data_IF_646604160691
#
_entry.id   IF_646604160691
#
_cell.length_a   1.000
_cell.length_b   1.000
_cell.length_c   1.000
_cell.angle_alpha   90.00
_cell.angle_beta   90.00
_cell.angle_gamma   90.00
#
_symmetry.space_group_name_H-M   'P 1'
#
loop_
_entity.id
_entity.type
_entity.pdbx_description
1 polymer ?
#
# COMPACT_ATOMS: atom_id res chain seq x y z
N UNK A 1 -26.24 -37.04 79.47
CA UNK A 1 -25.87 -35.56 79.21
C UNK A 1 -24.02 -35.42 78.01
N UNK A 2 -24.34 -35.90 76.97
CA UNK A 2 -23.03 -35.59 76.34
C UNK A 2 -22.92 -34.57 75.62
N UNK A 3 -22.15 -34.19 75.53
CA UNK A 3 -21.27 -32.46 75.44
C UNK A 3 -20.60 -33.21 74.18
N UNK A 4 -21.41 -32.27 72.78
CA UNK A 4 -20.90 -32.24 71.61
C UNK A 4 -19.78 -30.77 71.40
N UNK A 5 -18.58 -31.40 71.17
CA UNK A 5 -17.11 -30.76 70.46
C UNK A 5 -17.47 -30.13 69.65
N UNK A 6 -17.67 -28.91 69.14
CA UNK A 6 -17.77 -28.75 67.99
C UNK A 6 -16.30 -27.53 67.41
N UNK A 7 -15.50 -28.92 66.48
CA UNK A 7 -14.19 -28.42 66.33
C UNK A 7 -14.71 -27.36 64.62
N UNK A 8 -14.20 -26.19 65.26
CA UNK A 8 -14.59 -25.00 63.92
C UNK A 8 -13.06 -25.37 62.94
N UNK A 9 -12.80 -25.66 61.94
CA UNK A 9 -11.92 -25.80 61.12
C UNK A 9 -11.59 -24.60 60.41
N UNK A 10 -10.78 -23.98 60.55
CA UNK A 10 -10.59 -22.56 60.11
C UNK A 10 -9.54 -22.90 58.81
N UNK A 11 -10.41 -22.50 57.65
CA UNK A 11 -9.84 -22.88 56.34
C UNK A 11 -8.99 -21.66 55.86
N UNK A 12 -8.12 -21.03 55.90
CA UNK A 12 -7.18 -20.49 55.48
C UNK A 12 -7.01 -20.22 53.96
N UNK A 13 -8.01 -19.67 53.25
CA UNK A 13 -8.20 -19.77 51.78
C UNK A 13 -7.16 -18.38 51.40
N UNK A 14 -5.76 -19.13 51.30
CA UNK A 14 -4.82 -18.15 50.70
C UNK A 14 -5.18 -17.32 49.23
N UNK A 15 -5.40 -15.89 49.57
CA UNK A 15 -5.87 -15.36 47.89
C UNK A 15 -4.14 -15.36 47.70
N UNK A 16 -3.74 -16.02 46.39
CA UNK A 16 -2.88 -15.77 45.43
C UNK A 16 -3.63 -14.44 44.45
N UNK A 17 -3.18 -13.50 44.77
CA UNK A 17 -3.39 -12.02 43.98
C UNK A 17 -3.05 -12.66 42.78
N UNK A 18 -3.62 -12.53 41.67
CA UNK A 18 -3.18 -13.15 40.38
C UNK A 18 -3.23 -11.57 40.10
N UNK A 19 -1.68 -10.68 40.42
CA UNK A 19 -1.31 -9.74 39.70
C UNK A 19 -1.15 -9.98 37.99
N UNK A 20 -2.14 -8.96 37.40
CA UNK A 20 -2.44 -8.99 35.80
C UNK A 20 -1.01 -7.57 35.79
N UNK A 21 -0.15 -8.64 35.46
CA UNK A 21 0.76 -7.53 34.65
C UNK A 21 -0.08 -6.80 33.80
N UNK A 22 -0.12 -5.81 34.16
CA UNK A 22 0.06 -4.87 33.07
C UNK A 22 1.32 -4.57 31.99
N UNK A 23 1.41 -5.45 31.24
CA UNK A 23 1.79 -5.27 29.63
C UNK A 23 1.01 -4.19 29.01
N UNK A 24 1.83 -3.20 29.41
CA UNK A 24 2.02 -2.01 28.58
C UNK A 24 3.18 -1.97 27.84
N UNK A 25 3.29 -3.19 27.22
CA UNK A 25 3.89 -2.98 25.73
C UNK A 25 3.24 -2.52 24.72
N UNK A 26 3.90 -1.12 24.09
CA UNK A 26 2.82 -1.06 23.05
C UNK A 26 3.61 -2.15 22.51
N UNK A 27 2.66 -2.75 21.87
CA UNK A 27 2.48 -3.94 20.82
C UNK A 27 2.82 -3.14 19.77
N UNK A 28 4.22 -3.24 19.09
CA UNK A 28 4.47 -2.48 17.52
C UNK A 28 4.02 -3.45 16.62
N UNK A 29 2.39 -3.22 16.39
CA UNK A 29 1.71 -3.65 15.10
C UNK A 29 2.17 -4.20 13.96
N UNK A 30 3.47 -2.86 13.76
CA UNK A 30 4.61 -3.69 12.13
C UNK A 30 5.57 -4.50 12.43
N UNK A 31 5.19 -5.10 13.38
CA UNK A 31 6.57 -6.18 13.77
C UNK A 31 5.98 -7.59 13.97
N UNK A 32 6.31 -8.56 13.58
CA UNK A 32 6.20 -9.94 13.99
C UNK A 32 6.96 -10.99 14.37
N UNK A 33 7.36 -11.02 15.81
CA UNK A 33 8.65 -11.44 16.65
C UNK A 33 8.42 -13.37 16.05
N UNK A 34 9.39 -13.66 15.72
CA UNK A 34 9.76 -15.02 15.80
C UNK A 34 10.26 -15.78 16.36
N UNK A 35 10.43 -16.62 16.83
CA UNK A 35 11.69 -17.28 17.64
C UNK A 35 12.31 -18.55 16.59
N UNK A 36 14.00 -18.42 16.88
CA UNK A 36 14.33 -19.46 15.94
C UNK A 36 14.41 -20.69 16.78
N UNK A 37 14.93 -21.55 15.88
CA UNK A 37 15.72 -22.94 17.08
C UNK A 37 16.25 -22.88 17.78
N UNK A 38 17.27 -22.11 17.66
CA UNK A 38 18.69 -21.95 18.97
C UNK A 38 17.80 -21.02 20.07
N UNK A 39 16.55 -20.46 20.22
CA UNK A 39 16.20 -19.35 21.07
C UNK A 39 16.25 -18.44 20.52
N UNK A 40 16.68 -17.46 19.90
CA UNK A 40 16.93 -16.18 19.37
C UNK A 40 15.91 -15.31 18.64
N UNK A 41 15.11 -14.63 19.48
CA UNK A 41 14.48 -13.93 19.12
C UNK A 41 14.49 -12.79 17.39
N UNK A 42 13.57 -12.91 16.37
CA UNK A 42 13.74 -12.02 15.08
C UNK A 42 12.30 -11.71 14.84
N UNK A 43 12.72 -10.18 14.62
CA UNK A 43 11.88 -9.41 14.37
C UNK A 43 11.62 -9.24 12.76
N UNK A 44 10.76 -9.39 12.26
CA UNK A 44 10.00 -9.23 11.24
C UNK A 44 9.21 -8.11 10.73
N UNK A 45 9.35 -7.58 9.97
CA UNK A 45 8.88 -6.51 9.31
C UNK A 45 7.42 -6.82 8.43
N UNK A 46 5.75 -6.28 8.87
CA UNK A 46 4.99 -6.55 8.27
C UNK A 46 5.22 -5.82 6.57
N UNK A 47 4.75 -6.30 5.61
CA UNK A 47 4.52 -5.01 4.96
C UNK A 47 3.64 -4.31 5.06
N UNK A 48 3.50 -3.20 4.63
CA UNK A 48 3.03 -1.86 4.61
C UNK A 48 1.61 -2.33 4.37
N UNK A 49 0.76 -2.67 3.27
CA UNK A 49 -0.42 -4.03 3.26
C UNK A 49 -1.08 -4.22 4.42
N UNK A 50 -0.58 -4.58 5.16
CA UNK A 50 -0.64 -5.78 7.05
C UNK A 50 -0.54 -4.87 7.94
N UNK A 51 -0.37 -3.33 7.91
CA UNK A 51 0.01 -2.61 8.57
C UNK A 51 -1.56 -1.99 9.21
N UNK A 52 -2.14 -2.17 10.45
CA UNK A 52 -3.06 -1.89 11.35
C UNK A 52 -3.63 -0.30 10.97
N UNK A 53 -2.54 0.37 10.06
CA UNK A 53 -3.54 1.91 9.16
C UNK A 53 -3.86 1.30 8.28
N UNK A 54 -4.19 0.07 7.63
CA UNK A 54 -4.65 -0.49 6.98
C UNK A 54 -6.47 -0.15 7.19
N UNK A 55 -6.50 -0.38 8.66
CA UNK A 55 -8.14 -0.20 9.38
C UNK A 55 -8.39 1.53 8.49
N UNK A 56 -7.83 2.54 9.13
CA UNK A 56 -8.18 3.38 8.58
C UNK A 56 -8.47 4.04 7.19
N UNK A 57 -7.33 3.00 6.15
CA UNK A 57 -7.88 3.42 4.70
C UNK A 57 -8.73 2.04 4.35
N UNK A 58 -9.32 1.37 4.96
CA UNK A 58 -10.33 0.35 4.62
C UNK A 58 -11.49 1.16 5.50
N UNK A 59 -11.67 1.98 6.56
CA UNK A 59 -12.54 2.96 7.11
C UNK A 59 -13.05 3.93 6.43
N UNK A 60 -12.25 4.41 5.64
CA UNK A 60 -12.41 5.29 4.50
C UNK A 60 -13.21 4.14 3.06
N UNK A 61 -12.93 3.55 2.89
CA UNK A 61 -13.34 2.60 1.72
C UNK A 61 -14.79 1.99 2.09
N UNK A 62 -14.53 1.45 3.57
CA UNK A 62 -16.21 1.11 4.25
C UNK A 62 -17.11 2.11 4.43
N UNK A 63 -16.50 3.14 4.90
CA UNK A 63 -17.67 4.06 5.01
C UNK A 63 -18.45 4.52 3.15
N UNK A 64 -18.72 3.92 2.48
CA UNK A 64 -18.73 3.59 1.08
C UNK A 64 -19.62 2.80 0.93
N UNK A 65 -21.21 3.20 0.32
CA UNK A 65 -22.51 2.86 0.86
C UNK A 65 -22.72 1.34 -0.34
N UNK A 66 -21.26 1.05 -0.61
CA UNK A 66 -21.60 -0.22 -1.91
C UNK A 66 -20.72 -1.79 -0.64
N UNK A 67 -20.26 -1.29 0.50
CA UNK A 67 -19.83 -2.68 0.49
C UNK A 67 -20.74 -2.80 2.04
N UNK A 68 -21.62 -3.91 2.31
CA UNK A 68 -22.13 -4.01 3.81
C UNK A 68 -22.05 -5.66 4.02
N UNK A 69 -21.78 -5.96 5.51
CA UNK A 69 -22.10 -7.00 5.71
C UNK A 69 -22.96 -8.29 5.39
N UNK A 70 -22.42 -9.10 4.91
CA UNK A 70 -22.91 -10.22 4.57
C UNK A 70 -24.23 -10.89 5.95
N UNK A 71 -25.44 -10.70 5.91
CA UNK A 71 -26.35 -10.78 6.79
C UNK A 71 -27.01 -12.07 6.74
N UNK A 72 -26.90 -12.70 5.56
CA UNK A 72 -26.86 -14.38 5.78
C UNK A 72 -26.12 -15.18 6.09
N UNK A 73 -24.76 -14.63 6.33
CA UNK A 73 -23.50 -15.50 6.90
C UNK A 73 -23.66 -15.63 8.39
N UNK A 74 -23.84 -17.41 8.76
CA UNK A 74 -24.10 -17.48 9.97
C UNK A 74 -22.84 -17.47 10.77
N UNK A 75 -21.91 -17.50 10.71
CA UNK A 75 -20.45 -18.37 11.35
C UNK A 75 -20.32 -17.15 12.30
N UNK A 76 -19.96 -17.49 13.38
CA UNK A 76 -19.69 -17.27 14.89
C UNK A 76 -18.20 -16.70 14.82
N UNK A 77 -18.44 -15.52 15.16
CA UNK A 77 -17.09 -14.52 15.06
C UNK A 77 -16.25 -15.08 16.11
N UNK A 78 -15.98 -15.83 16.26
CA UNK A 78 -14.71 -17.01 16.64
C UNK A 78 -13.58 -17.21 15.40
N UNK A 79 -12.53 -17.06 16.28
CA UNK A 79 -11.48 -17.96 15.10
C UNK A 79 -10.91 -18.96 15.05
N UNK A 80 -11.05 -20.67 14.97
CA UNK A 80 -10.70 -21.63 15.04
C UNK A 80 -9.61 -21.72 15.05
N UNK A 81 -8.91 -22.79 16.19
CA UNK A 81 -7.11 -23.17 15.77
C UNK A 81 -7.55 -24.22 15.58
N UNK A 82 -6.51 -24.83 14.71
CA UNK A 82 -6.46 -26.00 14.13
C UNK A 82 -4.99 -26.60 14.86
N UNK A 83 -4.73 -27.62 14.33
CA UNK A 83 -3.24 -28.58 15.12
C UNK A 83 -2.41 -28.25 13.75
N UNK A 84 -1.35 -27.82 14.23
CA UNK A 84 -0.14 -27.66 13.01
C UNK A 84 -0.14 -28.39 11.88
N UNK A 85 -0.38 -29.95 11.98
CA UNK A 85 -0.44 -30.85 10.89
C UNK A 85 -1.67 -29.91 9.79
N UNK A 86 -2.57 -29.89 10.16
CA UNK A 86 -3.72 -29.46 9.32
C UNK A 86 -3.84 -28.01 8.48
N UNK A 87 -2.81 -27.39 8.93
CA UNK A 87 -2.17 -26.15 8.20
C UNK A 87 -1.09 -26.37 7.29
N UNK A 88 -0.54 -27.24 7.50
CA UNK A 88 0.55 -27.95 6.20
C UNK A 88 -0.20 -28.77 5.41
N UNK A 89 -1.64 -29.78 5.91
CA UNK A 89 -1.93 -30.33 4.82
C UNK A 89 -2.67 -29.09 3.65
N UNK A 90 -3.30 -28.14 4.44
CA UNK A 90 -4.15 -27.32 3.43
C UNK A 90 -3.37 -26.63 2.49
N UNK A 91 -2.04 -26.49 2.98
CA UNK A 91 -1.14 -25.62 2.34
C UNK A 91 -0.81 -26.36 0.59
N UNK A 92 -0.32 -27.86 1.02
CA UNK A 92 -0.11 -28.54 0.16
C UNK A 92 -1.24 -29.03 -0.70
N UNK A 93 -2.85 -29.27 -0.71
CA UNK A 93 -3.50 -29.27 -1.23
C UNK A 93 -4.13 -27.82 -2.17
N UNK A 94 -3.59 -26.67 -1.82
CA UNK A 94 -3.69 -25.62 -2.86
C UNK A 94 -3.30 -25.62 -4.01
N UNK A 95 -4.28 -25.75 -5.20
CA UNK A 95 -3.50 -25.90 -6.50
C UNK A 95 -2.59 -24.70 -6.86
N UNK A 96 -1.50 -24.86 -6.61
CA UNK A 96 -0.59 -23.85 -7.19
C UNK A 96 0.37 -24.81 -7.31
N UNK A 97 1.03 -23.97 -8.70
CA UNK A 97 2.78 -24.00 -9.13
C UNK A 97 3.91 -23.62 -8.05
N UNK A 98 3.62 -22.86 -7.19
CA UNK A 98 4.58 -22.37 -6.70
C UNK A 98 4.50 -22.44 -5.28
N UNK A 99 5.86 -23.16 -4.97
CA UNK A 99 5.80 -24.17 -3.80
C UNK A 99 5.59 -23.04 -2.06
N UNK A 100 4.46 -23.33 -1.39
CA UNK A 100 3.74 -23.08 -0.52
C UNK A 100 4.50 -23.57 0.98
N UNK A 101 5.06 -24.40 1.52
CA UNK A 101 6.61 -24.52 2.79
C UNK A 101 5.45 -24.17 4.00
N UNK A 102 5.05 -24.84 5.24
CA UNK A 102 4.66 -24.36 6.01
C UNK A 102 5.89 -24.13 7.24
N UNK A 103 6.16 -22.75 7.83
CA UNK A 103 6.52 -22.99 8.97
C UNK A 103 6.17 -21.93 10.34
N UNK A 104 6.95 -21.52 11.43
CA UNK A 104 6.29 -20.80 12.27
C UNK A 104 5.98 -19.06 11.28
N UNK A 105 7.09 -18.58 10.50
CA UNK A 105 6.95 -17.33 10.08
C UNK A 105 5.77 -17.21 9.15
N UNK A 106 5.22 -18.04 8.63
CA UNK A 106 4.11 -18.05 8.26
C UNK A 106 2.81 -18.60 8.51
N UNK A 107 2.84 -18.95 9.61
CA UNK A 107 1.84 -19.31 10.85
C UNK A 107 1.45 -18.43 11.27
N UNK A 108 2.54 -17.66 11.89
CA UNK A 108 1.75 -16.10 12.55
C UNK A 108 1.77 -14.91 11.49
N UNK A 109 1.75 -15.21 10.12
CA UNK A 109 1.22 -14.62 9.05
C UNK A 109 -0.57 -15.19 8.81
N UNK A 110 -0.74 -16.24 8.83
CA UNK A 110 -2.06 -17.34 8.86
C UNK A 110 -2.85 -16.31 10.07
N UNK A 111 -2.31 -16.78 11.32
CA UNK A 111 -2.52 -16.13 12.73
C UNK A 111 -3.24 -14.66 12.54
N UNK A 112 -2.22 -13.84 11.53
CA UNK A 112 -2.67 -12.34 11.78
C UNK A 112 -3.91 -11.98 10.92
N UNK A 113 -4.00 -12.77 9.53
CA UNK A 113 -5.03 -12.55 9.01
C UNK A 113 -6.31 -13.30 9.44
N UNK A 114 -6.65 -14.37 10.24
CA UNK A 114 -7.51 -15.20 10.79
C UNK A 114 -7.84 -14.52 12.13
N UNK A 115 -7.41 -13.53 12.34
CA UNK A 115 -7.43 -12.80 13.85
C UNK A 115 -7.47 -11.57 13.41
N UNK A 116 -6.35 -10.85 13.72
CA UNK A 116 -6.20 -9.08 13.80
C UNK A 116 -7.11 -8.48 12.68
N UNK A 117 -6.48 -8.99 11.39
CA UNK A 117 -6.79 -8.62 10.00
C UNK A 117 -8.34 -9.55 9.13
N UNK A 118 -8.84 -10.11 10.36
CA UNK A 118 -10.17 -10.71 9.93
C UNK A 118 -11.69 -9.84 9.41
N UNK A 119 -11.37 -8.84 9.63
CA UNK A 119 -12.04 -7.83 8.80
C UNK A 119 -11.88 -7.45 7.31
N UNK A 120 -10.84 -6.89 7.73
CA UNK A 120 -9.79 -6.79 6.62
C UNK A 120 -9.70 -7.69 5.11
N UNK A 121 -10.01 -8.97 5.85
CA UNK A 121 -10.05 -10.49 4.78
C UNK A 121 -11.54 -10.69 4.28
N UNK A 122 -12.67 -10.61 5.44
CA UNK A 122 -13.96 -10.12 4.99
C UNK A 122 -14.00 -9.49 3.74
N UNK A 123 -13.62 -7.99 3.90
CA UNK A 123 -13.23 -7.24 2.67
C UNK A 123 -12.91 -7.38 1.45
N UNK A 124 -11.82 -7.87 1.53
CA UNK A 124 -10.91 -8.58 0.44
C UNK A 124 -11.50 -9.92 -0.70
N UNK A 125 -12.20 -10.26 0.54
CA UNK A 125 -13.20 -11.51 -0.12
C UNK A 125 -14.07 -10.76 -1.03
N UNK A 126 -14.93 -9.65 -0.62
CA UNK A 126 -15.95 -9.26 -1.09
C UNK A 126 -15.36 -8.51 -2.37
N UNK A 127 -14.32 -7.56 -2.29
CA UNK A 127 -13.39 -6.60 -3.97
C UNK A 127 -13.25 -8.39 -4.40
N UNK A 128 -12.78 -9.56 -4.30
CA UNK A 128 -12.01 -10.62 -5.02
C UNK A 128 -12.88 -10.74 -6.08
N UNK A 129 -14.02 -10.85 -5.69
CA UNK A 129 -15.07 -11.12 -7.37
C UNK A 129 -15.42 -10.20 -8.47
N UNK A 130 -14.65 -9.14 -8.00
CA UNK A 130 -14.58 -8.18 -9.01
C UNK A 130 -12.94 -7.89 -9.56
N UNK A 131 -12.02 -8.34 -8.56
CA UNK A 131 -10.52 -7.87 -9.03
C UNK A 131 -10.04 -9.22 -9.70
N UNK A 132 -10.21 -10.11 -9.08
CA UNK A 132 -9.63 -11.40 -9.38
C UNK A 132 -9.87 -11.79 -11.30
N UNK A 133 -10.73 -11.76 -11.40
CA UNK A 133 -10.78 -12.31 -13.05
C UNK A 133 -10.13 -11.25 -13.93
N UNK A 134 -10.27 -10.11 -13.66
CA UNK A 134 -8.87 -8.56 -14.21
C UNK A 134 -7.59 -9.45 -14.09
N UNK A 135 -7.06 -9.90 -12.84
CA UNK A 135 -5.53 -10.37 -12.59
C UNK A 135 -5.50 -11.60 -12.98
N UNK A 136 -6.43 -13.00 -13.12
CA UNK A 136 -6.32 -13.94 -13.52
C UNK A 136 -6.06 -13.80 -15.25
N UNK A 137 -6.81 -13.02 -15.78
CA UNK A 137 -6.79 -12.59 -17.34
C UNK A 137 -5.28 -12.11 -17.56
N UNK A 138 -4.87 -11.19 -16.88
CA UNK A 138 -3.57 -10.46 -17.20
C UNK A 138 -2.21 -11.69 -16.99
N UNK A 139 -2.28 -12.37 -15.78
CA UNK A 139 -1.28 -13.50 -15.53
C UNK A 139 -1.77 -14.37 -16.37
N UNK A 140 -2.52 -15.02 -17.53
CA UNK A 140 -2.76 -16.07 -18.01
C UNK A 140 -2.12 -15.43 -19.53
N UNK A 141 -2.41 -14.49 -19.91
CA UNK A 141 -2.02 -13.59 -21.03
C UNK A 141 0.03 -13.40 -21.04
N UNK A 142 0.44 -13.67 -20.09
CA UNK A 142 2.09 -13.81 -19.88
C UNK A 142 2.37 -15.29 -19.28
N UNK A 143 1.50 -16.56 -19.44
CA UNK A 143 1.62 -17.60 -19.01
C UNK A 143 2.32 -17.77 -17.45
N UNK A 144 1.37 -17.12 -16.17
CA UNK A 144 1.87 -17.19 -14.81
C UNK A 144 1.41 -17.64 -14.12
N UNK A 145 2.03 -18.64 -13.02
CA UNK A 145 1.31 -18.85 -11.99
C UNK A 145 0.21 -17.81 -11.47
N UNK A 146 -1.61 -18.41 -11.52
CA UNK A 146 -2.20 -18.11 -11.38
C UNK A 146 -2.46 -17.24 -9.65
N UNK A 147 -1.47 -17.78 -8.74
CA UNK A 147 -1.60 -17.64 -7.62
C UNK A 147 -1.23 -16.60 -7.11
N UNK A 148 0.06 -15.77 -7.97
CA UNK A 148 0.28 -14.35 -8.38
C UNK A 148 -0.89 -13.15 -7.91
N UNK A 149 -2.34 -13.61 -8.17
CA UNK A 149 -3.47 -12.93 -8.10
C UNK A 149 -3.47 -12.31 -6.67
N UNK A 150 -2.96 -13.46 -5.55
CA UNK A 150 -2.81 -12.88 -4.17
C UNK A 150 -1.96 -11.53 -4.06
N UNK A 151 -1.06 -11.41 -4.84
CA UNK A 151 -0.01 -10.30 -4.52
C UNK A 151 -0.30 -8.73 -4.40
N UNK A 152 -1.51 -8.31 -4.84
CA UNK A 152 -2.57 -7.30 -4.41
C UNK A 152 -3.16 -7.70 -3.07
N UNK A 153 -3.49 -8.41 -2.25
CA UNK A 153 -3.91 -8.84 -1.18
C UNK A 153 -2.73 -8.17 -0.01
N UNK A 154 -1.45 -8.62 -0.48
CA UNK A 154 0.10 -7.97 0.56
C UNK A 154 0.06 -6.64 0.67
N UNK A 155 -0.21 -6.04 -1.01
CA UNK A 155 0.52 -4.79 -1.30
C UNK A 155 -0.70 -3.73 -0.72
N UNK A 156 -1.75 -3.84 -1.27
CA UNK A 156 -2.93 -3.06 -0.91
C UNK A 156 -4.14 -3.58 0.15
N UNK A 157 -4.07 -4.38 -0.16
CA UNK A 157 -5.67 -4.63 0.69
C UNK A 157 -6.54 -5.12 -0.30
N UNK A 158 -6.28 -5.14 -1.54
CA UNK A 158 -7.18 -4.79 -2.94
C UNK A 158 -8.00 -3.19 -2.69
N UNK A 159 -7.23 -2.33 -2.27
CA UNK A 159 -7.81 -1.43 -2.52
C UNK A 159 -6.85 -0.45 -3.85
N UNK A 160 -7.65 0.10 -4.83
CA UNK A 160 -6.62 0.54 -6.13
C UNK A 160 -6.61 1.97 -6.18
N UNK A 161 -6.85 2.37 -4.85
CA UNK A 161 -6.58 4.38 -4.54
C UNK A 161 -5.25 4.24 -3.51
N UNK A 162 -4.88 3.30 -2.98
CA UNK A 162 -3.60 2.58 -2.02
C UNK A 162 -2.44 3.39 -2.14
N UNK A 163 -1.59 4.51 -1.82
CA UNK A 163 -0.67 5.29 -1.96
C UNK A 163 0.20 4.74 -0.54
N UNK A 164 1.06 4.47 -0.32
CA UNK A 164 2.33 3.50 0.11
C UNK A 164 3.20 5.78 0.65
N UNK A 165 4.15 4.85 1.98
CA UNK A 165 4.57 6.08 2.51
C UNK A 165 5.53 6.58 1.47
N UNK A 166 5.87 5.71 0.66
CA UNK A 166 7.17 5.99 -0.39
C UNK A 166 6.77 6.19 -1.39
N UNK A 167 5.56 6.36 -2.07
CA UNK A 167 4.79 7.08 -3.29
C UNK A 167 4.46 5.59 -4.06
N UNK A 168 4.59 4.28 -3.65
CA UNK A 168 3.89 3.32 -4.78
C UNK A 168 2.42 3.08 -4.50
N UNK A 169 1.93 3.22 -5.72
CA UNK A 169 0.35 3.29 -5.87
C UNK A 169 -0.55 2.15 -6.46
N UNK A 170 -1.64 2.00 -5.97
CA UNK A 170 -2.85 1.52 -6.24
C UNK A 170 -2.26 -0.25 -6.04
N UNK A 171 -3.75 -1.09 -6.76
CA UNK A 171 -3.08 -2.50 -5.92
C UNK A 171 -2.28 -3.34 -6.41
N UNK A 172 -1.48 -2.91 -7.29
CA UNK A 172 0.04 -3.64 -7.98
C UNK A 172 1.19 -2.46 -6.84
N UNK A 173 1.02 -1.68 -5.75
CA UNK A 173 1.90 -0.95 -5.29
C UNK A 173 2.99 -0.83 -6.21
N UNK A 174 2.71 -0.17 -7.27
CA UNK A 174 4.18 0.31 -8.18
C UNK A 174 4.33 1.51 -8.24
N UNK A 175 5.71 1.83 -8.06
CA UNK A 175 6.54 3.02 -8.02
C UNK A 175 7.01 3.40 -9.54
N UNK A 176 6.42 5.06 -9.18
CA UNK A 176 6.08 5.70 -10.58
C UNK A 176 7.59 5.18 -11.76
N UNK A 177 8.36 5.29 -10.91
CA UNK A 177 9.72 5.08 -12.10
C UNK A 177 9.45 3.78 -12.77
N UNK A 178 9.43 2.47 -11.51
CA UNK A 178 8.65 1.08 -12.19
C UNK A 178 7.50 1.30 -13.53
N UNK A 179 6.58 1.75 -12.76
CA UNK A 179 4.79 1.88 -13.38
C UNK A 179 5.23 2.89 -14.68
N UNK A 180 6.14 3.80 -14.85
CA UNK A 180 6.17 4.34 -16.33
C UNK A 180 7.32 3.13 -17.58
N UNK A 181 8.81 2.28 -16.69
CA UNK A 181 8.77 1.58 -17.34
C UNK A 181 8.17 0.48 -17.90
N UNK A 182 7.04 0.24 -17.67
CA UNK A 182 6.02 -1.04 -17.85
C UNK A 182 4.96 -0.06 -18.54
N UNK A 183 4.96 0.75 -19.13
CA UNK A 183 3.95 1.58 -19.69
C UNK A 183 2.91 2.62 -18.86
N UNK A 184 2.62 2.65 -17.91
CA UNK A 184 1.73 3.38 -17.04
C UNK A 184 2.06 4.79 -16.80
N UNK A 185 1.12 5.33 -17.45
CA UNK A 185 1.27 6.93 -17.78
C UNK A 185 0.55 7.65 -16.00
N UNK A 186 1.38 8.36 -15.86
CA UNK A 186 1.04 9.11 -14.61
C UNK A 186 0.99 10.81 -14.50
N UNK A 187 0.18 11.65 -14.66
CA UNK A 187 -0.59 12.80 -14.56
C UNK A 187 -1.21 13.62 -13.62
N UNK A 188 -1.44 15.28 -13.77
CA UNK A 188 -2.23 15.74 -13.08
C UNK A 188 -3.98 15.25 -12.68
N UNK A 189 -4.55 14.15 -13.95
CA UNK A 189 -5.39 14.41 -14.24
C UNK A 189 -5.88 12.33 -14.01
N UNK A 190 -4.95 11.66 -14.11
CA UNK A 190 -4.95 10.37 -14.30
C UNK A 190 -3.81 9.61 -13.93
N UNK A 191 -3.51 8.65 -13.44
CA UNK A 191 -2.78 7.89 -13.01
C UNK A 191 -3.22 6.25 -12.97
N UNK A 192 -2.62 5.64 -13.96
CA UNK A 192 -2.81 3.86 -14.14
C UNK A 192 -2.27 3.31 -13.81
N UNK A 193 -1.60 3.54 -12.57
CA UNK A 193 -1.12 2.63 -11.26
C UNK A 193 -2.37 1.94 -10.81
N UNK A 194 -3.42 2.76 -10.78
CA UNK A 194 -4.70 2.43 -10.24
C UNK A 194 -5.72 2.31 -11.16
N UNK A 195 -5.62 2.19 -12.24
CA UNK A 195 -6.39 1.41 -13.20
C UNK A 195 -6.10 -0.30 -13.22
N UNK A 196 -7.37 -0.84 -13.00
CA UNK A 196 -6.95 -2.51 -12.22
C UNK A 196 -6.35 -3.35 -13.48
N UNK A 197 -6.63 -2.73 -15.08
CA UNK A 197 -6.35 -3.77 -15.96
C UNK A 197 -4.92 -2.93 -16.65
N UNK A 198 -5.12 -1.93 -16.51
CA UNK A 198 -3.56 -1.44 -17.01
C UNK A 198 -2.29 -1.64 -16.12
N UNK A 199 -2.64 -1.56 -14.69
CA UNK A 199 -1.91 -1.94 -13.40
C UNK A 199 -1.86 -3.67 -13.60
N UNK A 200 -2.31 -4.60 -14.20
CA UNK A 200 -2.19 -5.99 -14.00
C UNK A 200 -1.46 -6.34 -14.85
N UNK A 201 -1.85 -5.87 -16.54
CA UNK A 201 -0.70 -6.66 -17.53
C UNK A 201 1.03 -5.97 -16.88
N UNK A 202 0.88 -5.04 -16.59
CA UNK A 202 2.32 -4.11 -16.32
C UNK A 202 2.70 -5.15 -15.26
N UNK A 203 1.94 -5.81 -13.89
CA UNK A 203 2.46 -6.16 -13.30
C UNK A 203 2.81 -7.74 -13.77
N UNK A 204 1.72 -8.24 -14.70
CA UNK A 204 2.48 -9.53 -15.44
C UNK A 204 3.53 -9.49 -15.99
N UNK A 205 3.58 -8.25 -16.67
CA UNK A 205 5.04 -7.98 -17.77
C UNK A 205 6.21 -8.11 -16.73
N UNK A 206 6.36 -7.62 -15.47
CA UNK A 206 7.00 -6.91 -14.50
C UNK A 206 7.70 -8.47 -13.88
N UNK A 207 6.97 -9.45 -13.32
CA UNK A 207 6.72 -10.45 -12.56
C UNK A 207 7.31 -11.67 -14.13
N UNK A 208 7.19 -11.66 -15.14
CA UNK A 208 7.46 -12.61 -16.16
C UNK A 208 8.96 -12.12 -16.14
N UNK A 209 9.44 -10.61 -16.14
CA UNK A 209 10.82 -10.32 -16.55
C UNK A 209 11.92 -10.41 -15.26
N UNK A 210 11.01 -10.74 -14.06
CA UNK A 210 11.89 -10.91 -12.84
C UNK A 210 12.15 -12.71 -12.89
N UNK A 211 11.47 -12.92 -13.32
CA UNK A 211 11.89 -14.36 -13.68
C UNK A 211 12.40 -15.09 -14.08
N UNK A 212 12.68 -14.78 -15.72
CA UNK A 212 13.80 -14.64 -16.51
C UNK A 212 15.01 -14.72 -15.71
N UNK A 213 14.80 -13.70 -14.96
CA UNK A 213 16.27 -13.49 -14.09
C UNK A 213 16.66 -14.28 -12.81
N UNK A 214 15.55 -15.15 -12.03
CA UNK A 214 15.80 -15.64 -11.15
C UNK A 214 15.60 -17.11 -11.05
N UNK A 215 14.36 -17.64 -12.06
CA UNK A 215 13.73 -18.99 -12.57
C UNK A 215 13.29 -19.49 -11.11
N UNK A 216 13.06 -18.77 -10.18
CA UNK A 216 12.50 -19.37 -9.24
C UNK A 216 11.11 -18.08 -8.61
N UNK A 217 10.15 -18.81 -8.11
CA UNK A 217 9.13 -18.11 -7.57
C UNK A 217 8.98 -17.18 -6.49
N UNK A 218 9.44 -17.96 -5.43
CA UNK A 218 9.73 -17.24 -3.78
C UNK A 218 11.28 -15.93 -4.24
N UNK A 219 12.16 -16.51 -5.13
CA UNK A 219 13.09 -15.46 -5.39
C UNK A 219 12.48 -14.28 -6.35
N UNK A 220 11.54 -14.50 -7.41
CA UNK A 220 10.70 -13.53 -8.06
C UNK A 220 9.85 -12.61 -6.90
N UNK A 221 9.29 -13.44 -6.25
CA UNK A 221 8.02 -12.37 -5.17
C UNK A 221 8.95 -11.68 -4.61
N UNK A 222 10.15 -12.24 -4.05
CA UNK A 222 11.11 -11.35 -3.24
C UNK A 222 11.64 -10.29 -3.83
N UNK A 223 12.04 -9.92 -5.25
CA UNK A 223 12.65 -8.95 -5.98
C UNK A 223 11.61 -8.14 -6.34
N UNK A 224 10.54 -8.76 -5.97
CA UNK A 224 8.61 -7.63 -6.81
C UNK A 224 9.04 -6.73 -5.49
N UNK A 225 8.72 -7.12 -4.46
CA UNK A 225 9.01 -6.41 -3.20
C UNK A 225 10.68 -5.46 -3.37
N UNK A 226 11.67 -5.72 -2.96
CA UNK A 226 12.75 -5.21 -2.62
C UNK A 226 13.48 -4.75 -4.05
N UNK A 227 13.06 -4.75 -5.04
CA UNK A 227 14.06 -5.32 -6.05
C UNK A 227 15.11 -6.01 -6.82
N UNK A 228 15.21 -6.70 -8.08
CA UNK A 228 16.24 -7.64 -8.21
C UNK A 228 17.93 -7.12 -7.85
N UNK A 229 18.07 -6.41 -7.48
CA UNK A 229 19.29 -6.25 -6.95
C UNK A 229 19.45 -6.24 -5.76
N UNK A 230 18.97 -5.61 -4.34
CA UNK A 230 18.77 -6.61 -3.41
C UNK A 230 18.90 -8.36 -2.81
N UNK A 231 18.23 -9.00 -3.97
CA UNK A 231 17.82 -10.22 -4.47
C UNK A 231 19.25 -10.72 -4.81
N UNK A 232 19.95 -10.00 -5.67
CA UNK A 232 21.51 -10.42 -5.93
C UNK A 232 22.13 -10.26 -5.27
N UNK A 233 22.03 -9.62 -4.30
CA UNK A 233 23.13 -9.29 -3.25
C UNK A 233 23.09 -9.92 -2.32
N UNK A 234 21.74 -10.55 -1.94
CA UNK A 234 21.79 -11.33 -0.74
C UNK A 234 22.33 -13.05 -0.82
N UNK A 235 21.48 -13.48 -2.38
CA UNK A 235 22.24 -14.65 -3.00
C UNK A 235 23.69 -14.84 -3.00
N UNK A 236 24.18 -13.30 -3.08
CA UNK A 236 26.00 -13.54 -3.05
C UNK A 236 26.77 -13.40 -1.73
N UNK A 237 25.92 -12.79 -1.46
CA UNK A 237 26.11 -12.71 0.51
C UNK A 237 26.29 -14.10 1.35
N UNK A 238 24.71 -15.42 0.44
CA UNK A 238 24.79 -16.55 0.83
C UNK A 238 25.73 -17.31 -0.18
N UNK A 239 26.74 -16.62 -0.49
CA UNK A 239 27.70 -17.57 -1.64
C UNK A 239 26.89 -18.28 -2.63
N UNK A 240 26.07 -17.65 -3.11
CA UNK A 240 25.47 -18.33 -4.25
C UNK A 240 24.38 -19.18 -4.60
N UNK A 241 24.00 -19.18 -2.88
CA UNK A 241 22.28 -20.04 -2.67
C UNK A 241 21.28 -19.29 -3.37
N UNK A 242 20.74 -19.95 -4.01
CA UNK A 242 19.15 -19.59 -5.03
C UNK A 242 17.66 -19.93 -4.16
N UNK A 243 18.00 -20.66 -3.25
CA UNK A 243 16.79 -20.85 -2.21
C UNK A 243 16.47 -19.78 -1.21
N UNK A 244 15.07 -19.05 -1.49
CA UNK A 244 14.34 -17.90 -1.01
C UNK A 244 15.19 -18.26 0.99
N UNK A 245 14.64 -19.57 1.26
CA UNK A 245 14.65 -19.70 2.92
C UNK A 245 16.38 -19.81 3.36
N UNK A 246 17.15 -19.89 2.49
CA UNK A 246 18.62 -19.98 2.88
C UNK A 246 19.39 -18.63 2.57
N UNK A 247 19.17 -18.15 1.81
CA UNK A 247 19.10 -16.14 1.50
C UNK A 247 18.36 -15.43 2.72
N UNK A 248 17.36 -15.59 3.04
CA UNK A 248 16.24 -14.76 4.11
C UNK A 248 16.97 -14.45 5.02
N UNK A 249 17.99 -14.68 6.05
CA UNK A 249 18.73 -13.86 6.52
C UNK A 249 19.45 -12.72 6.16
N UNK A 250 19.45 -12.97 4.40
CA UNK A 250 20.40 -11.48 3.91
C UNK A 250 19.32 -10.41 3.02
N UNK A 251 18.15 -11.02 3.28
CA UNK A 251 17.23 -10.00 2.85
C UNK A 251 17.17 -8.53 3.74
N UNK A 252 16.65 -7.38 3.44
CA UNK A 252 15.87 -6.62 3.75
C UNK A 252 14.52 -7.00 4.95
N UNK A 253 14.77 -6.89 6.21
CA UNK A 253 13.82 -6.75 7.09
C UNK A 253 12.39 -6.89 6.61
N UNK A 254 11.14 -6.01 5.83
CA UNK A 254 10.60 -6.15 5.26
C UNK A 254 10.37 -6.97 4.13
N UNK A 255 11.30 -7.35 3.41
CA UNK A 255 11.35 -8.54 2.47
C UNK A 255 11.48 -9.76 2.42
N UNK A 256 11.58 -10.09 4.02
CA UNK A 256 11.79 -11.23 4.70
C UNK A 256 10.25 -11.98 5.14
N UNK A 257 9.59 -10.54 5.53
CA UNK A 257 7.93 -11.08 5.36
C UNK A 257 7.51 -11.38 4.40
N UNK A 258 7.60 -10.87 2.98
CA UNK A 258 6.32 -10.50 1.82
C UNK A 258 6.39 -12.36 1.61
N UNK A 259 7.51 -12.69 1.33
CA UNK A 259 7.13 -14.07 0.83
C UNK A 259 6.35 -15.52 2.08
N UNK A 260 5.82 -15.16 3.09
CA UNK A 260 5.80 -15.72 3.94
C UNK A 260 4.33 -14.99 4.01
N UNK A 261 4.01 -13.76 3.84
CA UNK A 261 2.60 -12.99 3.79
C UNK A 261 2.06 -13.73 2.75
N UNK A 262 2.74 -13.96 1.62
CA UNK A 262 2.23 -13.91 0.21
C UNK A 262 1.48 -15.34 0.37
N UNK A 263 2.50 -16.65 0.85
CA UNK A 263 1.77 -17.79 1.49
C UNK A 263 0.72 -17.86 2.59
N UNK A 264 1.06 -17.25 3.41
CA UNK A 264 -0.09 -16.96 4.39
C UNK A 264 -1.73 -16.36 3.78
N UNK A 265 -1.30 -15.04 2.77
CA UNK A 265 -2.46 -14.36 1.64
C UNK A 265 -3.28 -15.64 0.72
N UNK A 266 -2.48 -16.81 -0.01
CA UNK A 266 -2.78 -17.64 -0.51
C UNK A 266 -4.09 -18.63 0.62
N UNK A 267 -3.38 -19.02 1.69
CA UNK A 267 -3.96 -19.86 2.31
C UNK A 267 -5.12 -19.09 3.02
N UNK A 268 -5.46 -17.89 3.43
CA UNK A 268 -6.65 -17.41 4.12
C UNK A 268 -7.41 -17.40 2.70
N UNK A 269 -7.38 -16.36 1.35
CA UNK A 269 -8.18 -16.36 0.49
C UNK A 269 -8.86 -17.73 -0.05
N UNK A 270 -8.26 -18.43 0.46
CA UNK A 270 -8.87 -20.37 0.13
C UNK A 270 -9.38 -21.11 1.17
N UNK A 271 -9.06 -20.31 2.42
CA UNK A 271 -9.62 -21.58 4.01
C UNK A 271 -10.30 -20.37 4.59
N UNK A 272 -10.96 -19.22 4.15
CA UNK A 272 -11.55 -18.36 4.94
C UNK A 272 -12.92 -18.76 5.35
N UNK A 273 -13.63 -20.13 4.89
CA UNK A 273 -14.87 -20.56 5.72
C UNK A 273 -14.62 -21.31 6.75
N UNK A 274 -13.05 -21.69 6.85
CA UNK A 274 -12.64 -22.66 7.84
C UNK A 274 -12.43 -21.77 9.06
N UNK A 275 -11.99 -20.70 8.86
CA UNK A 275 -11.24 -19.40 9.76
C UNK A 275 -12.75 -18.58 10.39
N UNK A 276 -13.76 -19.17 9.88
CA UNK A 276 -15.50 -18.28 10.04
C UNK A 276 -15.30 -17.05 9.73
N UNK A 277 -14.88 -16.53 8.63
CA UNK A 277 -14.89 -15.67 8.26
C UNK A 277 -15.46 -15.25 6.93
N UNK A 278 -16.32 -14.19 6.95
CA UNK A 278 -17.72 -13.83 6.28
C UNK A 278 -16.77 -13.34 4.68
N UNK A 279 -17.37 -13.21 3.83
CA UNK A 279 -16.91 -12.20 2.54
C UNK A 279 -17.83 -10.93 2.83
N UNK A 280 -17.90 -9.93 2.76
CA UNK A 280 -18.50 -8.49 2.47
C UNK A 280 -19.19 -8.68 1.47
N UNK A 281 -20.56 -8.37 1.36
CA UNK A 281 -21.15 -8.40 -0.14
C UNK A 281 -20.89 -6.91 -0.87
N UNK A 282 -20.12 -6.46 -1.86
CA UNK A 282 -20.36 -5.78 -3.08
C UNK A 282 -21.52 -5.70 -3.92
N UNK A 283 -21.46 -4.36 -3.82
CA UNK A 283 -22.31 -3.85 -5.43
C UNK A 283 -21.55 -3.31 -6.37
N UNK A 284 -20.24 -3.60 -6.28
CA UNK A 284 -19.46 -3.56 -7.37
C UNK A 284 -19.75 -4.78 -9.00
N UNK A 285 -20.53 -4.09 -9.58
CA UNK A 285 -21.09 -5.17 -10.69
C UNK A 285 -20.23 -6.32 -11.15
N UNK A 286 -20.55 -7.44 -11.35
CA UNK A 286 -20.20 -8.37 -11.37
C UNK A 286 -19.20 -8.42 -13.31
N UNK A 287 -20.28 -7.49 -13.94
CA UNK A 287 -19.58 -7.45 -15.51
C UNK A 287 -19.96 -6.04 -16.09
N UNK A 288 -18.50 -5.72 -15.95
CA UNK A 288 -18.07 -4.32 -16.62
C UNK A 288 -17.90 -4.20 -18.10
N UNK A 289 -17.95 -3.21 -18.78
CA UNK A 289 -17.01 -2.91 -20.39
C UNK A 289 -16.37 -1.97 -20.13
N UNK A 290 -15.74 -1.46 -21.24
CA UNK A 290 -15.21 -0.22 -21.39
C UNK A 290 -15.47 0.75 -22.66
N UNK A 291 -16.05 2.11 -22.47
CA UNK A 291 -16.60 2.82 -23.53
C UNK A 291 -15.27 3.99 -23.84
N UNK A 292 -14.70 4.08 -25.25
CA UNK A 292 -13.59 5.28 -25.60
C UNK A 292 -14.50 6.28 -25.24
N UNK A 293 -13.68 7.70 -24.48
CA UNK A 293 -14.14 8.82 -24.90
C UNK A 293 -13.35 9.22 -25.48
N UNK A 294 -13.22 10.21 -26.94
CA UNK A 294 -12.46 11.18 -27.62
C UNK A 294 -12.88 12.98 -27.08
N UNK A 295 -12.97 13.05 -26.35
CA UNK A 295 -13.65 14.59 -25.68
C UNK A 295 -13.67 14.44 -24.35
N UNK A 296 -13.51 15.59 -23.79
CA UNK A 296 -13.08 15.83 -22.14
C UNK A 296 -14.35 15.97 -21.59
N UNK A 297 -14.89 14.71 -20.50
CA UNK A 297 -16.14 14.74 -20.06
C UNK A 297 -15.56 14.21 -18.88
N UNK A 298 -16.92 15.44 -17.79
CA UNK A 298 -16.41 15.29 -16.23
C UNK A 298 -17.53 13.95 -16.24
N UNK A 299 -16.66 12.80 -14.58
CA UNK A 299 -17.87 11.79 -14.19
C UNK A 299 -18.82 12.07 -14.32
N UNK A 300 -19.23 13.24 -13.25
CA UNK A 300 -20.73 13.89 -12.95
C UNK A 300 -21.86 14.12 -14.17
N UNK A 301 -21.29 14.32 -15.87
CA UNK A 301 -21.82 14.28 -16.49
C UNK A 301 -22.58 12.85 -17.04
N UNK A 302 -21.61 12.13 -17.19
CA UNK A 302 -22.07 10.50 -17.28
C UNK A 302 -22.97 10.12 -15.94
N UNK A 303 -22.96 10.28 -15.11
CA UNK A 303 -23.46 9.84 -13.78
C UNK A 303 -24.56 10.50 -13.74
N UNK A 304 -24.98 11.69 -14.32
CA UNK A 304 -26.39 12.08 -13.90
C UNK A 304 -26.98 11.62 -15.28
N UNK A 305 -26.53 11.16 -16.37
CA UNK A 305 -27.42 11.53 -17.65
C UNK A 305 -27.51 9.49 -17.74
N UNK A 306 -26.61 8.63 -17.51
CA UNK A 306 -26.81 7.31 -17.61
C UNK A 306 -27.68 7.42 -15.81
N UNK A 307 -28.15 8.23 -14.56
CA UNK A 307 -28.91 7.94 -13.74
C UNK A 307 -27.84 7.13 -12.93
N UNK A 308 -26.35 6.68 -12.80
CA UNK A 308 -25.52 6.08 -12.21
C UNK A 308 -25.30 7.10 -11.20
N UNK A 309 -25.14 6.22 -9.78
CA UNK A 309 -24.02 7.22 -8.62
C UNK A 309 -22.92 7.35 -9.07
N UNK A 310 -22.53 8.84 -8.68
CA UNK A 310 -20.82 9.22 -9.26
C UNK A 310 -20.10 8.59 -8.63
N UNK A 311 -19.92 7.95 -7.31
CA UNK A 311 -19.20 7.66 -6.17
C UNK A 311 -18.75 5.97 -7.05
N UNK A 312 -20.03 5.63 -7.26
CA UNK A 312 -20.09 4.39 -7.84
C UNK A 312 -19.63 4.08 -9.26
N UNK A 313 -19.22 5.50 -10.14
CA UNK A 313 -18.53 5.76 -11.43
C UNK A 313 -16.85 5.77 -10.94
N UNK A 314 -17.10 6.42 -9.64
CA UNK A 314 -15.36 6.61 -9.55
C UNK A 314 -14.64 5.58 -8.79
N UNK A 315 -15.35 4.98 -8.34
CA UNK A 315 -14.95 3.13 -8.09
C UNK A 315 -14.52 2.31 -9.02
N UNK A 316 -15.33 2.60 -10.16
CA UNK A 316 -14.73 1.65 -11.33
C UNK A 316 -13.85 2.53 -11.95
N UNK A 317 -13.48 3.60 -11.78
CA UNK A 317 -12.27 4.51 -12.92
C UNK A 317 -11.56 4.99 -11.74
N UNK A 318 -10.59 4.15 -11.03
CA UNK A 318 -9.94 4.68 -10.28
C UNK A 318 -8.60 5.68 -9.82
N UNK A 319 -8.32 5.42 -11.34
CA UNK A 319 -7.13 5.77 -12.53
C UNK A 319 -7.38 7.56 -12.25
N UNK A 320 -8.69 7.95 -12.66
CA UNK A 320 -8.91 9.35 -13.43
C UNK A 320 -8.68 9.56 -11.48
N UNK A 321 -7.66 10.64 -11.49
CA UNK A 321 -7.95 11.39 -10.00
C UNK A 321 -8.14 12.56 -9.66
N UNK A 322 -8.91 13.40 -10.70
CA UNK A 322 -10.21 14.37 -10.67
C UNK A 322 -10.82 13.37 -11.43
N UNK A 323 -12.30 14.47 -11.52
CA UNK A 323 -13.51 14.09 -12.13
C UNK A 323 -13.42 13.91 -13.79
N UNK A 324 -12.75 15.08 -14.14
CA UNK A 324 -12.59 15.35 -15.84
C UNK A 324 -11.45 14.44 -16.12
N UNK A 325 -12.19 13.75 -17.35
CA UNK A 325 -11.79 12.54 -18.44
C UNK A 325 -11.16 13.33 -19.06
N UNK A 326 -9.95 13.34 -19.90
CA UNK A 326 -9.18 14.06 -20.76
C UNK A 326 -9.08 13.59 -22.35
N UNK A 327 -10.27 13.10 -22.69
CA UNK A 327 -10.25 12.57 -23.92
C UNK A 327 -9.98 13.12 -25.05
N UNK A 328 -9.80 14.48 -25.20
CA UNK A 328 -9.75 15.42 -26.14
C UNK A 328 -7.86 14.83 -26.35
N UNK A 329 -7.23 15.08 -25.43
CA UNK A 329 -5.63 14.61 -25.76
C UNK A 329 -5.44 13.09 -26.25
N UNK A 330 -6.18 12.44 -26.23
CA UNK A 330 -5.85 10.86 -26.54
C UNK A 330 -7.43 9.93 -26.48
N UNK A 331 -7.73 9.17 -27.01
CA UNK A 331 -9.02 8.23 -25.95
C UNK A 331 -9.03 7.77 -24.91
N UNK A 332 -9.73 7.75 -23.76
CA UNK A 332 -9.29 7.56 -22.38
C UNK A 332 -10.71 6.59 -22.59
N UNK A 333 -10.22 5.75 -21.73
CA UNK A 333 -11.53 4.59 -21.53
C UNK A 333 -12.21 4.80 -20.25
N UNK A 334 -13.40 4.78 -20.19
CA UNK A 334 -14.32 4.71 -18.96
C UNK A 334 -15.36 3.27 -18.59
N UNK A 335 -14.66 2.71 -17.45
CA UNK A 335 -15.82 1.59 -17.43
C UNK A 335 -16.88 1.52 -16.77
N UNK A 336 -18.19 1.08 -17.60
CA UNK A 336 -18.87 1.32 -16.49
C UNK A 336 -19.49 -0.62 -16.83
N UNK A 337 -20.76 -0.43 -16.24
CA UNK A 337 -21.96 -1.73 -15.63
C UNK A 337 -21.94 -1.93 -17.23
N UNK A 338 -21.83 -3.09 -17.52
CA UNK A 338 -22.20 -4.10 -19.03
C UNK A 338 -23.27 -3.71 -19.25
N UNK A 339 -24.71 -3.61 -18.41
CA UNK A 339 -25.82 -3.13 -18.87
C UNK A 339 -26.17 -1.33 -19.51
N UNK A 340 -24.86 -0.79 -19.14
CA UNK A 340 -25.31 0.95 -19.08
C UNK A 340 -24.09 1.67 -20.77
N UNK A 341 -24.09 0.20 -21.23
CA UNK A 341 -22.72 0.38 -22.34
C UNK A 341 -24.13 0.53 -23.76
N UNK A 342 -24.78 0.50 -23.64
CA UNK A 342 -25.61 0.96 -24.92
C UNK A 342 -26.38 2.09 -24.50
N UNK A 343 -26.34 2.14 -23.27
CA UNK A 343 -27.50 3.79 -23.01
C UNK A 343 -26.22 4.52 -22.82
N UNK A 344 -24.47 4.30 -22.83
CA UNK A 344 -23.50 5.48 -23.19
C UNK A 344 -23.79 5.82 -24.14
N UNK A 345 -23.78 4.94 -25.42
CA UNK A 345 -23.34 4.90 -27.00
C UNK A 345 -24.65 5.96 -27.25
N UNK A 346 -26.12 5.32 -26.98
CA UNK A 346 -27.00 6.30 -27.48
C UNK A 346 -27.37 7.86 -26.81
N UNK A 347 -27.15 7.62 -25.92
CA UNK A 347 -26.99 9.46 -24.89
C UNK A 347 -25.80 10.25 -25.20
N UNK A 348 -24.63 9.45 -25.62
CA UNK A 348 -23.40 10.25 -25.95
C UNK A 348 -23.06 12.13 -26.28
N UNK A 349 -24.22 12.51 -26.99
CA UNK A 349 -24.35 14.18 -27.16
C UNK A 349 -24.67 14.75 -25.90
N UNK A 350 -25.87 14.05 -25.46
CA UNK A 350 -26.13 14.21 -24.37
C UNK A 350 -25.28 14.57 -23.22
N UNK A 351 -24.50 13.33 -22.64
CA UNK A 351 -23.19 13.47 -21.92
C UNK A 351 -22.67 14.60 -22.04
N UNK A 352 -21.58 15.04 -23.30
CA UNK A 352 -21.15 15.41 -23.29
C UNK A 352 -21.50 17.09 -23.22
N UNK A 353 -22.61 17.42 -23.42
CA UNK A 353 -23.31 18.54 -23.55
C UNK A 353 -23.57 18.91 -21.79
N UNK A 354 -24.39 18.10 -20.91
CA UNK A 354 -24.54 18.30 -19.55
C UNK A 354 -23.83 19.11 -19.11
N UNK A 355 -24.13 20.79 -18.97
CA UNK A 355 -23.54 21.54 -17.76
C UNK A 355 -21.77 21.49 -18.40
N UNK A 356 -21.52 21.36 -19.40
CA UNK A 356 -19.80 21.58 -19.77
C UNK A 356 -18.83 22.69 -19.31
N UNK A 357 -19.67 23.89 -19.74
CA UNK A 357 -19.25 25.20 -19.52
C UNK A 357 -18.88 25.22 -18.14
N UNK A 358 -19.72 24.30 -16.94
CA UNK A 358 -19.16 24.85 -15.62
C UNK A 358 -18.59 23.73 -15.14
N UNK A 359 -18.50 22.45 -15.39
CA UNK A 359 -17.73 20.91 -15.12
C UNK A 359 -16.89 21.50 -15.83
N UNK A 360 -16.08 21.53 -16.90
CA UNK A 360 -15.12 21.40 -17.34
C UNK A 360 -14.13 22.57 -17.59
N UNK A 361 -13.38 22.71 -16.43
CA UNK A 361 -12.87 24.19 -16.20
C UNK A 361 -11.60 23.99 -16.78
N UNK A 362 -10.92 24.53 -17.39
CA UNK A 362 -9.85 24.65 -18.37
C UNK A 362 -8.60 24.21 -16.88
N UNK A 363 -8.06 23.19 -17.57
CA UNK A 363 -6.54 22.77 -16.67
C UNK A 363 -5.75 22.34 -17.48
N UNK A 364 -4.29 22.85 -16.98
CA UNK A 364 -3.41 22.42 -17.43
C UNK A 364 -2.75 20.87 -17.37
N UNK A 365 -2.58 19.94 -17.93
CA UNK A 365 -2.15 18.60 -17.72
C UNK A 365 -0.74 18.81 -17.93
N UNK A 366 0.00 18.11 -16.29
CA UNK A 366 1.18 18.57 -15.82
C UNK A 366 1.49 16.88 -15.69
N UNK A 367 2.96 16.46 -16.58
CA UNK A 367 3.56 15.14 -16.17
C UNK A 367 4.06 15.18 -15.13
N UNK A 368 3.94 14.29 -14.38
CA UNK A 368 4.58 13.98 -12.99
C UNK A 368 6.11 13.47 -13.13
N UNK A 369 6.77 14.28 -12.82
CA UNK A 369 8.58 14.14 -13.59
C UNK A 369 8.80 13.47 -12.12
N UNK A 370 9.86 12.08 -12.48
CA UNK A 370 10.40 11.28 -11.54
C UNK A 370 11.82 11.38 -10.96
N UNK A 371 11.78 12.96 -10.26
CA UNK A 371 12.31 13.03 -9.04
C UNK A 371 11.34 12.37 -7.68
N UNK A 372 12.22 11.20 -7.44
CA UNK A 372 12.24 10.24 -6.52
C UNK A 372 12.47 11.27 -5.43
N UNK A 373 11.48 11.70 -4.67
CA UNK A 373 12.08 12.03 -2.81
C UNK A 373 13.13 10.81 -2.02
N UNK A 374 14.53 11.11 -2.76
CA UNK A 374 15.26 10.44 -2.04
C UNK A 374 15.13 10.88 -0.15
N UNK A 375 14.29 9.41 0.25
CA UNK A 375 14.04 9.54 1.80
C UNK A 375 15.26 8.81 2.03
N UNK A 376 16.53 10.10 2.89
CA UNK A 376 17.52 9.58 3.21
C UNK A 376 16.93 9.42 4.95
N UNK A 377 16.62 7.83 5.03
CA UNK A 377 16.90 7.86 6.60
C UNK A 377 17.72 8.22 7.19
N UNK A 378 17.64 9.53 8.20
CA UNK A 378 18.38 10.24 9.05
C UNK A 378 18.14 8.85 10.24
N UNK A 379 19.32 8.45 10.30
CA UNK A 379 19.81 7.42 11.48
C UNK A 379 19.73 8.68 12.72
N UNK A 380 19.10 8.60 13.81
CA UNK A 380 19.00 9.28 14.90
C UNK A 380 20.47 8.43 15.51
N UNK A 381 21.33 9.10 15.39
CA UNK A 381 22.44 8.99 16.40
C UNK A 381 22.27 8.87 17.80
N UNK A 382 22.11 8.22 18.43
CA UNK A 382 21.95 8.35 20.16
C UNK A 382 23.49 8.65 20.72
N UNK A 383 23.77 9.53 21.00
CA UNK A 383 24.89 10.20 21.12
C UNK A 383 25.38 9.32 22.82
N UNK A 384 26.70 8.27 22.65
CA UNK A 384 26.98 8.08 23.48
C UNK A 384 28.23 9.49 23.74
N UNK A 385 28.43 9.98 25.17
CA UNK A 385 29.16 10.68 25.82
C UNK A 385 30.50 9.61 26.22
N UNK A 386 31.32 9.83 25.56
CA UNK A 386 32.64 9.42 26.41
C UNK A 386 33.63 10.26 25.72
N UNK A 387 34.28 11.10 27.11
CA UNK A 387 35.67 11.32 27.17
C UNK A 387 36.78 11.29 26.91
N UNK A 388 37.50 12.83 26.41
CA UNK A 388 38.37 13.42 26.01
C UNK A 388 40.15 12.31 26.66
N UNK A 389 40.63 12.12 26.28
CA UNK A 389 41.91 13.31 26.00
C UNK A 389 42.83 13.65 24.88
N UNK A 390 43.50 15.13 24.78
CA UNK A 390 44.58 15.48 23.86
C UNK A 390 45.40 15.03 23.33
N UNK A 391 46.02 15.61 21.86
CA UNK A 391 47.39 15.78 22.15
C UNK A 391 47.64 16.55 20.62
N UNK A 392 47.57 17.94 20.76
CA UNK A 392 48.80 18.58 19.79
C UNK A 392 49.36 17.92 18.69
N UNK A 393 49.56 18.80 17.30
CA UNK A 393 50.71 19.41 16.92
C UNK A 393 50.93 19.90 15.56
N UNK A 394 50.53 20.99 14.86
CA UNK A 394 51.75 21.96 14.28
C UNK A 394 51.84 21.24 12.42
N UNK A 395 51.59 21.81 11.83
CA UNK A 395 51.99 23.06 11.31
C UNK A 395 52.02 23.40 9.86
N UNK A 396 51.08 24.80 9.62
CA UNK A 396 52.06 25.36 8.52
C UNK A 396 52.08 25.21 6.92
N UNK A 397 51.67 26.38 6.10
CA UNK A 397 51.79 27.49 5.77
C UNK A 397 50.76 27.93 4.27
N UNK A 398 50.31 28.60 4.38
CA UNK A 398 50.55 30.21 3.93
C UNK A 398 49.85 30.20 2.37
N UNK A 399 49.47 30.97 2.14
CA UNK A 399 49.40 32.59 0.93
C UNK A 399 48.22 32.81 -0.22
N UNK A 400 47.43 33.46 0.63
CA UNK A 400 47.84 34.91 -0.35
C UNK A 400 46.85 34.69 -2.16
N UNK A 401 45.92 35.52 -2.08
CA UNK A 401 45.81 36.58 -2.66
C UNK A 401 44.25 37.19 -3.04
N UNK A 402 43.94 38.14 -2.31
CA UNK A 402 43.30 39.10 -3.48
C UNK A 402 41.90 39.28 -3.87
N UNK A 403 41.26 39.92 -4.08
CA UNK A 403 40.41 40.92 -4.28
C UNK A 403 39.15 41.20 -4.78
N UNK A 404 38.50 42.04 -4.22
CA UNK A 404 37.21 42.95 -4.38
C UNK A 404 35.98 42.72 -4.68
N UNK A 405 35.71 43.42 -3.41
CA UNK A 405 34.23 44.14 -3.50
C UNK A 405 33.08 44.08 -4.63
N UNK A 406 32.73 43.23 -4.23
CA UNK A 406 30.79 43.57 -5.06
C UNK A 406 30.16 44.08 -4.00
N UNK A 407 29.44 44.59 -3.81
CA UNK A 407 28.08 44.95 -3.52
C UNK A 407 26.78 44.62 -3.37
N UNK A 408 26.52 44.19 -2.63
CA UNK A 408 25.07 42.75 -2.30
C UNK A 408 23.82 44.15 -2.16
N UNK A 409 22.97 44.23 -3.69
CA UNK A 409 21.75 44.77 -3.19
C UNK A 409 21.01 43.78 -2.75
N UNK A 410 20.25 44.17 -1.79
CA UNK A 410 19.23 43.44 -0.71
C UNK A 410 17.94 43.50 -1.99
N UNK A 411 17.79 41.91 -2.73
CA UNK A 411 16.89 40.97 -2.72
C UNK A 411 15.96 41.26 -2.06
N UNK A 412 14.70 41.73 -2.33
CA UNK A 412 13.77 41.59 -1.68
C UNK A 412 12.57 40.43 -1.43
N UNK A 413 13.01 39.56 -0.51
CA UNK A 413 12.64 38.52 -1.19
C UNK A 413 10.90 38.07 -1.76
N UNK A 414 10.52 36.78 -2.84
CA UNK A 414 9.23 37.32 -3.53
C UNK A 414 8.45 36.29 -2.83
N UNK A 415 7.10 37.26 -1.98
CA UNK A 415 5.85 36.28 -1.23
C UNK A 415 4.86 36.39 -2.17
N UNK A 416 4.41 34.82 -1.90
CA UNK A 416 2.97 34.49 -2.46
C UNK A 416 1.75 34.63 -2.07
N UNK A 417 0.35 34.93 -2.27
CA UNK A 417 -0.54 34.37 -1.29
C UNK A 417 -1.09 33.44 -1.68
N UNK A 418 -1.28 32.27 -0.74
CA UNK A 418 -1.92 31.07 -0.84
C UNK A 418 -3.65 31.21 -1.19
N UNK A 419 -3.49 30.46 -2.19
CA UNK A 419 -5.21 30.09 -3.02
C UNK A 419 -5.36 29.07 -2.03
N UNK A 420 -6.94 29.00 -2.21
CA UNK A 420 -7.99 27.96 -1.72
C UNK A 420 -7.36 26.44 -2.98
N UNK A 421 -6.85 25.55 -1.92
CA UNK A 421 -6.27 24.56 -2.49
C UNK A 421 -5.09 24.25 -2.92
N UNK A 422 -4.34 25.34 -2.74
CA UNK A 422 -2.61 24.89 -2.93
C UNK A 422 -2.17 24.41 -1.66
N UNK A 423 -1.23 23.30 -2.60
CA UNK A 423 -0.29 23.24 -1.09
C UNK A 423 1.00 23.44 -1.69
N UNK A 424 1.41 22.89 -0.53
CA UNK A 424 3.31 23.30 -0.65
C UNK A 424 4.17 22.97 -1.81
N UNK A 425 3.79 21.89 -2.45
CA UNK A 425 4.02 21.68 -3.62
C UNK A 425 3.66 22.15 -4.68
N UNK A 426 2.82 22.42 -5.36
CA UNK A 426 2.51 22.76 -6.06
C UNK A 426 3.43 24.91 -6.37
N UNK A 427 3.21 25.35 -5.02
CA UNK A 427 3.51 27.05 -4.87
C UNK A 427 4.96 26.59 -4.99
N UNK A 428 5.38 25.81 -4.51
CA UNK A 428 7.18 25.61 -4.87
C UNK A 428 7.12 25.31 -6.10
N UNK A 429 7.05 24.35 -6.77
CA UNK A 429 7.01 24.21 -8.63
C UNK A 429 6.34 25.64 -9.14
N UNK A 430 5.34 26.22 -8.83
CA UNK A 430 4.93 27.86 -9.45
C UNK A 430 6.44 28.72 -9.74
N UNK A 431 6.71 28.33 -8.19
CA UNK A 431 8.00 29.57 -7.90
C UNK A 431 9.34 29.16 -8.16
N UNK A 432 9.66 27.90 -9.55
CA UNK A 432 10.89 27.15 -9.17
C UNK A 432 11.78 27.09 -8.15
N UNK A 433 11.39 26.73 -6.70
CA UNK A 433 11.71 26.59 -5.97
C UNK A 433 11.19 24.98 -4.89
N UNK A 434 12.11 24.82 -3.90
CA UNK A 434 11.34 22.95 -3.48
C UNK A 434 10.68 23.40 -2.34
N UNK A 435 9.65 22.49 -1.59
CA UNK A 435 8.78 21.85 -0.36
C UNK A 435 10.08 22.83 0.64
N UNK A 436 10.99 21.74 0.88
CA UNK A 436 11.93 22.46 1.84
C UNK A 436 12.92 23.42 2.12
N UNK A 437 13.28 23.92 0.92
CA UNK A 437 13.36 25.53 1.12
C UNK A 437 12.37 26.31 1.08
N UNK A 438 11.07 25.88 0.74
CA UNK A 438 9.54 27.05 1.24
C UNK A 438 9.29 26.76 2.70
N UNK A 439 9.38 25.65 3.43
CA UNK A 439 9.09 25.26 4.84
C UNK A 439 10.34 25.96 5.32
N UNK A 440 11.68 26.57 5.12
CA UNK A 440 12.86 26.64 6.01
C UNK A 440 12.63 28.27 6.05
N UNK A 441 12.15 28.46 4.43
CA UNK A 441 12.21 29.82 4.65
C UNK A 441 10.82 30.74 5.65
N UNK A 442 9.83 29.89 5.87
CA UNK A 442 8.64 30.57 6.34
C UNK A 442 8.69 29.59 7.37
N UNK A 443 9.14 28.91 8.22
CA UNK A 443 9.29 28.01 9.50
C UNK A 443 8.24 27.21 9.99
N UNK A 444 7.52 26.36 8.61
CA UNK A 444 6.90 25.37 8.15
C UNK A 444 7.57 24.01 9.02
N UNK A 445 6.68 23.72 9.95
CA UNK A 445 7.03 22.00 10.18
C UNK A 445 6.41 21.16 9.93
N UNK A 446 4.97 21.50 9.67
CA UNK A 446 4.00 20.52 8.71
C UNK A 446 3.92 20.52 7.36
N UNK A 447 2.45 19.77 6.73
CA UNK A 447 2.28 20.49 5.41
C UNK A 447 1.40 21.17 5.29
N UNK A 448 0.33 21.55 6.49
CA UNK A 448 -0.50 21.99 6.50
C UNK A 448 -0.28 23.54 6.33
N UNK A 449 -0.80 24.52 5.09
CA UNK A 449 -1.19 25.46 4.98
C UNK A 449 -2.55 26.21 4.83
N UNK A 450 -2.33 27.21 5.17
CA UNK A 450 -3.77 27.71 5.05
C UNK A 450 -4.22 28.93 3.83
N UNK A 451 -4.86 29.09 3.09
CA UNK A 451 -5.60 29.72 1.93
C UNK A 451 -5.24 31.87 2.86
N UNK A 452 -5.22 31.85 2.38
CA UNK A 452 -5.38 34.23 2.48
C UNK A 452 -3.81 34.20 3.21
N UNK A 453 -3.21 33.20 3.55
CA UNK A 453 -1.28 33.74 4.20
C UNK A 453 -0.76 33.93 2.92
N UNK A 454 0.44 34.93 3.15
CA UNK A 454 2.00 34.98 2.40
C UNK A 454 2.66 33.79 2.74
N UNK A 455 3.37 33.80 1.46
CA UNK A 455 4.68 32.36 1.68
C UNK A 455 5.56 33.28 1.08
N UNK A 456 6.70 32.93 1.79
CA UNK A 456 8.21 33.70 1.01
C UNK A 456 8.74 32.45 0.02
N UNK A 457 8.61 32.53 -1.13
CA UNK A 457 9.14 31.69 -2.19
C UNK A 457 10.89 32.00 -2.30
N UNK A 458 11.20 33.11 -2.32
CA UNK A 458 12.70 33.44 -2.77
C UNK A 458 13.04 34.45 -1.73
#
# INVERSE_FOLDING_TARGET
MKKIIIMAAAMLLSWQGIQAQNDNAEDNDDVITVTDKDGKQEEIEVPEGLEDNLDSLLHLYNTQAYMMADTSCKYRDVNPVFETQVYIDRLKRLPTLIEMPYNEVVQKFIDRYSGKLRRSVSFMLGASNFYMPIFEEALEAYNLPLELKYLPVIESALNPKAVSRVGATGLWQFMLSTGKRYGLEVNTLYDERRDPVKASYAAAHYLRDLYKIFDDWNLVIAAYNCGPAKVNKAIHRAKGETDYWKIYPYLPKETRGYVPAFIAANYIMNYYCDHNICPMVTELPTKTDTVEVNQDVHIEQIAKVLNIDAEHLRNLNPQYRRDIINGSHRPMPVRLPESLIGAFIDNRDSIYSYRADELLLKRDVVDVNDDEPSYSRSRSSRSRSSVSPSRSSRSKSSRNSRGKNGKSKNARGKSVTIKSGDTLSEIAARNGTTVKKLKKLNKISGNSIRAGKKIKVK
#
